data_IF_137941749373
#
_entry.id   IF_137941749373
#
_cell.length_a   1.000
_cell.length_b   1.000
_cell.length_c   1.000
_cell.angle_alpha   90.00
_cell.angle_beta   90.00
_cell.angle_gamma   90.00
#
_symmetry.space_group_name_H-M   'P 1'
#
loop_
_entity.id
_entity.type
_entity.pdbx_description
1 polymer ?
#
# COMPACT_ATOMS: atom_id res chain seq x y z
N UNK A 1 19.02 -8.50 -46.26
CA UNK A 1 17.75 -7.96 -45.87
C UNK A 1 17.45 -8.09 -44.90
N UNK A 2 17.98 -7.38 -43.79
CA UNK A 2 18.12 -7.56 -42.04
C UNK A 2 16.52 -7.65 -41.65
N UNK A 3 16.02 -9.00 -41.85
CA UNK A 3 14.56 -9.05 -40.95
C UNK A 3 14.39 -8.27 -39.60
N UNK A 4 13.06 -8.07 -39.65
CA UNK A 4 12.53 -6.67 -38.58
C UNK A 4 11.45 -7.53 -38.25
N UNK A 5 11.23 -8.34 -37.07
CA UNK A 5 10.05 -8.55 -36.89
C UNK A 5 9.11 -7.68 -35.85
N UNK A 6 8.46 -6.93 -35.63
CA UNK A 6 7.90 -6.66 -34.45
C UNK A 6 6.90 -7.42 -33.53
N UNK A 7 7.08 -7.43 -32.47
CA UNK A 7 6.82 -7.97 -31.47
C UNK A 7 5.36 -7.18 -30.36
N UNK A 8 4.72 -7.75 -29.71
CA UNK A 8 3.56 -7.06 -28.88
C UNK A 8 3.28 -7.83 -28.08
N UNK A 9 3.75 -8.00 -26.35
CA UNK A 9 3.73 -8.68 -25.46
C UNK A 9 2.47 -7.91 -24.37
N UNK A 10 1.92 -8.53 -23.74
CA UNK A 10 0.79 -8.47 -22.69
C UNK A 10 1.07 -8.97 -21.32
N UNK A 11 1.08 -8.59 -20.60
CA UNK A 11 1.37 -9.48 -19.18
C UNK A 11 0.03 -8.78 -18.07
N UNK A 12 -0.81 -9.57 -17.65
CA UNK A 12 -1.63 -9.50 -16.59
C UNK A 12 -1.08 -9.71 -15.39
N UNK A 13 -1.85 -8.58 -14.10
CA UNK A 13 -1.47 -9.45 -12.94
C UNK A 13 -2.60 -8.79 -12.38
N UNK A 14 -2.72 -9.41 -11.28
CA UNK A 14 -3.94 -9.40 -10.62
C UNK A 14 -3.19 -9.16 -8.98
N UNK A 15 -3.64 -8.22 -8.54
CA UNK A 15 -4.15 -7.80 -7.27
C UNK A 15 -4.21 -8.51 -6.07
N UNK A 16 -2.89 -8.47 -5.25
CA UNK A 16 -2.96 -9.44 -4.12
C UNK A 16 -3.99 -9.22 -2.84
N UNK A 17 -5.38 -9.77 -2.75
CA UNK A 17 -6.31 -9.32 -1.55
C UNK A 17 -6.75 -9.95 -0.81
N UNK A 18 -5.91 -11.30 -0.53
CA UNK A 18 -5.68 -12.71 0.01
C UNK A 18 -5.71 -11.71 1.70
N UNK A 19 -5.33 -10.91 2.08
CA UNK A 19 -4.97 -10.20 3.31
C UNK A 19 -6.98 -9.50 4.19
N UNK A 20 -7.79 -9.57 2.88
CA UNK A 20 -8.80 -8.87 3.12
C UNK A 20 -9.79 -10.44 3.17
N UNK A 21 -10.10 -10.71 4.76
CA UNK A 21 -10.90 -11.13 5.42
C UNK A 21 -12.63 -11.38 5.25
N UNK A 22 -12.87 -10.26 4.35
CA UNK A 22 -14.33 -9.06 4.36
C UNK A 22 -14.07 -7.96 3.43
N UNK A 23 -14.86 -8.00 2.51
CA UNK A 23 -15.25 -6.86 1.60
C UNK A 23 -16.26 -5.58 2.50
N UNK A 24 -15.92 -6.14 3.72
CA UNK A 24 -16.85 -4.97 4.62
C UNK A 24 -15.61 -3.64 4.44
N UNK A 25 -16.23 -2.17 4.24
CA UNK A 25 -15.60 -1.12 4.09
C UNK A 25 -15.09 -0.89 3.23
N UNK A 26 -14.79 -1.69 2.24
CA UNK A 26 -13.56 -1.36 1.31
C UNK A 26 -14.23 -0.58 -0.25
N UNK A 27 -15.79 -0.61 -0.13
CA UNK A 27 -16.98 0.95 -0.62
C UNK A 27 -16.88 2.38 0.05
N UNK A 28 -15.88 1.85 1.28
CA UNK A 28 -15.84 3.09 1.80
C UNK A 28 -14.67 3.66 2.38
N UNK A 29 -14.16 3.05 1.49
CA UNK A 29 -11.98 3.83 1.43
C UNK A 29 -12.18 5.09 0.95
N UNK A 30 -11.29 5.71 1.88
CA UNK A 30 -10.88 6.75 1.54
C UNK A 30 -10.05 7.14 0.68
N UNK A 31 -10.06 8.12 -0.18
CA UNK A 31 -9.04 8.34 -1.11
C UNK A 31 -7.84 9.26 -0.63
N UNK A 32 -6.43 9.07 -0.76
CA UNK A 32 -5.04 9.68 0.07
C UNK A 32 -4.41 9.82 -0.69
N UNK A 33 -3.25 10.58 -0.33
CA UNK A 33 -1.94 10.71 -0.67
C UNK A 33 -1.02 10.16 -0.48
N UNK A 34 -0.14 8.79 -0.64
CA UNK A 34 0.43 8.01 -0.10
C UNK A 34 1.89 8.83 -0.71
N UNK A 35 2.74 9.18 0.41
CA UNK A 35 4.34 9.51 0.26
C UNK A 35 5.40 8.48 -0.09
N UNK A 36 5.47 8.28 -1.75
CA UNK A 36 6.43 7.35 -1.77
C UNK A 36 7.87 7.36 -1.35
N UNK A 37 8.50 8.31 -1.59
CA UNK A 37 9.58 9.21 -0.18
C UNK A 37 10.07 7.86 0.75
N UNK A 38 8.41 7.91 1.42
CA UNK A 38 9.17 6.80 2.57
C UNK A 38 8.75 5.83 2.17
N UNK A 39 8.52 4.51 1.08
CA UNK A 39 8.74 3.46 0.91
C UNK A 39 10.08 3.03 0.47
N UNK A 40 10.35 1.47 0.81
CA UNK A 40 11.21 0.88 0.30
C UNK A 40 11.18 -0.07 -0.39
N UNK A 41 11.85 0.06 -1.48
CA UNK A 41 11.58 -1.36 -2.28
C UNK A 41 11.76 -3.06 -1.98
N UNK A 42 11.09 -4.22 -2.46
CA UNK A 42 11.31 -5.46 -1.96
C UNK A 42 10.05 -5.52 -0.83
N UNK A 43 10.15 -4.43 0.19
CA UNK A 43 9.21 -4.40 1.26
C UNK A 43 7.93 -3.92 0.75
N UNK A 44 7.39 -2.73 0.29
CA UNK A 44 6.48 -1.68 0.14
C UNK A 44 5.53 -2.12 -0.80
N UNK A 45 7.23 -1.99 -2.02
CA UNK A 45 6.95 -2.35 -3.68
C UNK A 45 7.79 -2.82 -4.07
N UNK A 46 6.92 -2.96 -5.29
CA UNK A 46 8.32 -4.47 -6.28
C UNK A 46 8.20 -3.29 -7.49
N UNK A 47 9.42 -2.84 -7.27
CA UNK A 47 10.52 -2.10 -8.42
C UNK A 47 9.89 -2.09 -9.76
N UNK A 48 10.01 -1.03 -10.49
CA UNK A 48 9.51 -1.77 -12.27
C UNK A 48 10.76 -2.25 -12.56
N UNK A 49 10.21 -3.09 -13.94
CA UNK A 49 11.58 -3.53 -14.53
C UNK A 49 10.79 -3.17 -15.72
N UNK A 50 12.14 -3.67 -16.97
CA UNK A 50 11.93 -3.27 -18.51
C UNK A 50 10.34 -3.44 -18.95
N UNK A 51 9.83 -4.19 -18.46
CA UNK A 51 8.91 -5.17 -18.81
C UNK A 51 7.24 -4.20 -18.10
N UNK A 52 7.61 -3.90 -16.93
CA UNK A 52 6.58 -3.18 -16.11
C UNK A 52 7.28 -1.96 -15.25
N UNK A 53 7.68 -0.86 -16.03
CA UNK A 53 8.18 0.44 -16.00
C UNK A 53 8.06 1.18 -14.86
N UNK A 54 6.59 0.72 -14.08
CA UNK A 54 6.44 1.33 -13.24
C UNK A 54 6.49 0.94 -11.51
N UNK A 55 6.68 1.50 -10.82
CA UNK A 55 6.75 1.14 -9.17
C UNK A 55 5.56 0.58 -8.41
N UNK A 56 5.33 -0.38 -8.10
CA UNK A 56 4.10 -1.08 -7.75
C UNK A 56 4.11 -1.13 -6.10
N UNK A 57 3.24 -0.27 -5.51
CA UNK A 57 3.01 -0.45 -4.41
C UNK A 57 2.21 -2.12 -3.82
N UNK A 58 2.71 -2.73 -2.98
CA UNK A 58 1.64 -3.92 -2.61
C UNK A 58 0.57 -3.55 -1.44
N UNK A 59 -0.31 -3.88 -2.38
CA UNK A 59 -1.99 -4.10 -1.58
C UNK A 59 -1.63 -4.55 0.14
N UNK A 60 -2.23 -3.96 1.08
CA UNK A 60 -2.51 -4.39 2.55
C UNK A 60 -0.96 -3.97 2.84
N UNK A 61 -0.53 -2.62 2.77
CA UNK A 61 0.32 -2.25 3.84
C UNK A 61 -0.54 -1.14 4.74
N UNK A 62 0.32 -1.56 6.14
CA UNK A 62 -0.38 -0.37 7.31
C UNK A 62 0.00 0.81 6.32
N UNK A 63 -0.42 1.57 7.12
CA UNK A 63 -0.31 3.14 6.32
C UNK A 63 -0.72 4.04 8.22
N UNK A 64 0.17 4.96 8.42
CA UNK A 64 -0.25 5.92 9.17
C UNK A 64 -0.16 7.25 8.81
N UNK A 65 -0.40 8.76 9.44
CA UNK A 65 -0.89 9.67 8.79
C UNK A 65 0.67 10.88 8.87
N UNK A 66 1.21 11.59 8.55
CA UNK A 66 2.06 12.58 8.63
C UNK A 66 1.80 13.56 9.21
N UNK A 67 1.73 13.63 10.06
CA UNK A 67 1.20 14.92 11.05
C UNK A 67 1.72 16.69 10.18
N UNK A 68 3.02 16.83 9.77
CA UNK A 68 3.40 17.44 9.05
C UNK A 68 3.06 17.86 7.67
N UNK A 69 3.00 17.10 6.98
CA UNK A 69 2.77 17.02 5.68
C UNK A 69 1.23 16.29 5.43
N UNK A 70 0.51 16.29 6.19
CA UNK A 70 -1.06 15.39 6.00
C UNK A 70 -1.16 14.39 4.82
N UNK A 71 0.57 13.28 4.50
CA UNK A 71 0.84 12.55 3.84
C UNK A 71 0.45 11.01 4.60
N UNK A 72 0.14 10.17 3.85
CA UNK A 72 0.23 8.95 3.93
C UNK A 72 1.27 8.07 4.21
N UNK A 73 1.92 7.09 5.16
CA UNK A 73 3.75 6.73 4.71
C UNK A 73 3.10 5.45 5.71
N UNK A 74 3.93 4.23 5.61
CA UNK A 74 3.87 2.82 6.01
C UNK A 74 4.40 3.25 7.60
N UNK A 75 3.35 2.71 8.59
CA UNK A 75 3.22 2.48 9.86
C UNK A 75 4.48 2.68 10.31
N UNK A 76 4.88 3.25 11.15
CA UNK A 76 6.07 2.52 11.91
C UNK A 76 5.91 2.98 13.73
N UNK A 77 5.56 2.15 14.54
CA UNK A 77 5.43 1.96 15.95
C UNK A 77 6.15 2.93 16.55
N UNK A 78 7.42 2.75 16.42
CA UNK A 78 8.96 3.78 16.89
C UNK A 78 8.46 4.66 16.31
N UNK A 79 8.13 5.49 15.44
CA UNK A 79 8.28 6.87 14.85
C UNK A 79 7.20 7.91 15.77
N UNK A 80 7.45 9.29 15.80
CA UNK A 80 7.11 10.41 16.65
C UNK A 80 6.40 11.55 15.39
N UNK A 81 6.85 10.92 14.11
CA UNK A 81 6.30 11.97 13.13
C UNK A 81 4.23 11.76 12.55
N UNK A 82 3.93 11.42 13.24
CA UNK A 82 2.49 10.46 13.19
C UNK A 82 2.15 9.40 12.54
N UNK A 83 3.41 8.59 11.68
CA UNK A 83 3.61 7.12 11.43
C UNK A 83 3.09 6.72 12.74
N UNK A 84 3.10 6.64 13.53
CA UNK A 84 2.97 5.36 14.81
C UNK A 84 1.68 5.48 15.44
N UNK A 85 0.32 6.31 14.38
CA UNK A 85 -0.95 5.91 14.46
C UNK A 85 -1.05 5.22 13.31
N UNK A 86 -1.98 3.99 13.63
CA UNK A 86 -2.06 3.15 12.59
C UNK A 86 -3.79 3.93 12.12
N UNK A 87 -3.29 4.55 10.80
CA UNK A 87 -4.79 5.03 10.49
C UNK A 87 -5.38 4.23 8.87
N UNK A 88 -4.93 2.61 8.67
CA UNK A 88 -5.72 1.98 7.92
C UNK A 88 -4.50 0.91 7.08
N UNK A 89 -5.19 0.48 6.09
CA UNK A 89 -4.52 -0.24 5.17
C UNK A 89 -4.54 0.17 3.40
N UNK A 90 -3.87 0.00 2.37
CA UNK A 90 -3.77 0.39 1.70
C UNK A 90 -4.96 -0.82 0.91
N UNK A 91 -6.24 -0.13 0.25
CA UNK A 91 -7.10 -1.40 -0.37
C UNK A 91 -6.22 -2.09 -1.68
N UNK A 92 -5.50 -1.81 -2.53
CA UNK A 92 -5.50 -1.95 -3.78
C UNK A 92 -3.79 -1.42 -3.90
N UNK A 93 -3.30 -2.45 -4.66
CA UNK A 93 -1.87 -2.61 -6.02
C UNK A 93 -2.15 -1.00 -6.80
N UNK A 94 -0.87 -0.14 -6.08
CA UNK A 94 -0.71 1.59 -6.86
C UNK A 94 0.30 1.68 -7.25
N UNK A 95 0.39 1.82 -8.67
CA UNK A 95 1.72 1.87 -9.66
C UNK A 95 1.86 3.76 -9.35
N UNK A 96 3.28 3.88 -8.92
CA UNK A 96 3.64 5.23 -9.16
C UNK A 96 5.01 5.34 -10.22
N UNK A 97 5.20 6.56 -10.73
CA UNK A 97 6.45 6.19 -11.47
C UNK A 97 8.12 6.86 -10.70
N UNK A 98 9.06 5.95 -11.06
CA UNK A 98 10.53 5.92 -10.25
C UNK A 98 10.46 7.25 -10.08
N UNK A 99 11.12 7.73 -8.81
CA UNK A 99 11.24 9.15 -8.34
C UNK A 99 10.13 10.16 -8.42
N UNK A 100 9.01 9.65 -8.29
CA UNK A 100 7.59 10.66 -7.66
C UNK A 100 7.97 10.88 -6.32
N UNK A 101 7.67 11.45 -5.70
CA UNK A 101 7.41 11.55 -4.21
C UNK A 101 6.04 11.54 -3.68
N UNK A 102 5.00 11.62 -4.97
CA UNK A 102 3.41 11.46 -4.43
C UNK A 102 2.82 10.50 -5.19
N UNK A 103 1.94 9.73 -4.99
CA UNK A 103 1.02 8.76 -5.42
C UNK A 103 -0.40 8.79 -4.74
N UNK A 104 -1.41 8.72 -5.49
CA UNK A 104 -2.74 8.28 -4.75
C UNK A 104 -2.89 6.76 -4.49
N UNK A 105 -3.27 6.56 -3.30
CA UNK A 105 -4.67 5.79 -3.18
C UNK A 105 -5.42 5.35 -2.60
N UNK A 106 -6.07 4.28 -2.12
CA UNK A 106 -7.63 3.57 -1.47
C UNK A 106 -7.44 3.55 0.15
N UNK A 107 -7.60 3.57 1.00
CA UNK A 107 -7.45 3.61 2.99
C UNK A 107 -8.91 3.21 3.09
N UNK A 108 -8.41 1.49 3.65
CA UNK A 108 -9.35 1.37 4.22
C UNK A 108 -8.84 1.19 5.55
N UNK A 109 -9.90 1.91 6.17
CA UNK A 109 -10.23 2.26 7.81
C UNK A 109 -11.36 1.40 8.73
N UNK A 110 -11.93 0.79 7.88
CA UNK A 110 -12.73 -0.45 8.35
C UNK A 110 -12.60 -1.60 7.60
N UNK A 111 -13.31 -2.60 8.38
CA UNK A 111 -13.12 -3.77 8.03
C UNK A 111 -12.77 -5.43 8.70
N UNK A 112 -12.16 -5.82 8.16
CA UNK A 112 -11.10 -7.25 8.91
C UNK A 112 -10.15 -7.70 7.66
N UNK A 113 -9.01 -7.60 8.37
CA UNK A 113 -7.91 -7.89 8.11
C UNK A 113 -7.31 -9.17 8.85
N UNK A 114 -6.61 -9.95 7.76
CA UNK A 114 -5.65 -11.16 8.38
C UNK A 114 -4.31 -10.84 8.21
N UNK A 115 -3.68 -10.98 9.51
CA UNK A 115 -2.06 -10.15 9.43
C UNK A 115 -1.49 -11.02 8.43
N UNK A 116 -1.73 -12.29 9.35
CA UNK A 116 -0.90 -13.62 9.01
C UNK A 116 -0.88 -13.27 7.29
N UNK A 117 -1.46 -12.77 6.41
CA UNK A 117 -1.07 -12.69 4.82
C UNK A 117 -1.04 -11.33 4.27
N UNK A 118 -0.49 -10.21 5.23
CA UNK A 118 -0.19 -9.01 4.90
C UNK A 118 1.09 -9.07 4.08
N UNK A 119 1.48 -7.91 3.37
CA UNK A 119 3.25 -8.09 2.94
C UNK A 119 4.18 -7.13 3.48
N UNK A 120 3.65 -7.26 4.61
CA UNK A 120 4.83 -6.60 5.79
C UNK A 120 4.52 -7.45 7.23
N UNK A 121 5.59 -7.51 7.93
CA UNK A 121 5.02 -7.84 9.77
C UNK A 121 4.28 -6.88 10.36
N UNK A 122 3.19 -7.28 10.74
CA UNK A 122 2.53 -6.60 11.47
C UNK A 122 2.09 -6.80 12.87
N UNK A 123 2.42 -6.09 13.68
CA UNK A 123 1.71 -6.64 15.01
C UNK A 123 0.24 -5.75 15.21
N UNK A 124 -0.44 -5.61 15.88
CA UNK A 124 -1.54 -4.85 16.03
C UNK A 124 -1.57 -3.73 17.21
N UNK A 125 -1.50 -2.48 16.77
CA UNK A 125 -1.07 -1.37 17.99
C UNK A 125 -2.00 -1.53 19.05
N UNK A 126 -1.49 -0.89 20.23
CA UNK A 126 -2.75 -0.40 21.36
C UNK A 126 -3.83 0.40 20.61
N UNK A 127 -5.16 0.07 21.23
CA UNK A 127 -6.64 0.74 20.92
C UNK A 127 -5.85 2.79 21.11
N UNK A 128 -5.56 3.09 21.47
CA UNK A 128 -4.98 4.64 21.70
C UNK A 128 -4.27 5.15 20.59
N UNK A 129 -3.83 4.01 19.78
CA UNK A 129 -2.28 4.38 18.92
C UNK A 129 -2.90 3.87 16.91
N UNK A 130 -4.21 3.78 17.01
CA UNK A 130 -4.86 3.24 15.99
C UNK A 130 -5.92 4.54 16.11
N UNK A 131 -6.15 4.95 14.77
CA UNK A 131 -7.97 5.37 14.12
C UNK A 131 -8.95 4.92 13.37
N UNK A 132 -8.03 3.53 12.95
CA UNK A 132 -8.87 2.90 12.43
C UNK A 132 -10.00 1.80 12.99
N UNK A 133 -10.76 1.24 12.55
CA UNK A 133 -11.67 0.32 13.14
C UNK A 133 -11.83 -0.80 12.66
N UNK A 134 -10.69 -1.76 12.49
CA UNK A 134 -9.92 -3.36 12.00
C UNK A 134 -10.81 -4.50 12.87
N UNK A 135 -11.01 -4.89 12.53
CA UNK A 135 -10.47 -6.47 13.53
C UNK A 135 -9.62 -7.43 13.14
N UNK A 136 -8.65 -7.45 13.62
CA UNK A 136 -7.56 -8.75 13.45
C UNK A 136 -8.09 -10.29 13.30
N UNK A 137 -7.71 -10.94 12.29
CA UNK A 137 -7.33 -12.25 12.71
C UNK A 137 -5.88 -12.77 12.00
#
# INVERSE_FOLDING_TARGET
MSDYQVLTTATTVTDDRTWLTSLDGVHEAQTITVDTSKLTSGTHYTAGTLNQPRNIIKSGIPLGKITASGLYAPYNSAASDGTQILAGFLVAETAFTPGSAKTAGALLWRGEVQTSKLPVTFAPPAAANTTAFIHYR
#
